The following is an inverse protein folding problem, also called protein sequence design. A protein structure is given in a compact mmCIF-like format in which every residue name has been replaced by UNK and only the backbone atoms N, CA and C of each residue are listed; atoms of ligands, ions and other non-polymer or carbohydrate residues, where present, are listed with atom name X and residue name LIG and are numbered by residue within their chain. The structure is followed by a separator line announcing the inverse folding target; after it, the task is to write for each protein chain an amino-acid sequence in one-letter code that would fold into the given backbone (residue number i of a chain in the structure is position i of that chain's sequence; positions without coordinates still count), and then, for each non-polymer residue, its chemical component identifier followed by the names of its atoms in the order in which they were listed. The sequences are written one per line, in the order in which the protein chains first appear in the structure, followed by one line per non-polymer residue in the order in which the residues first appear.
data_IF_659611836829
#
_entry.id   IF_659611836829
#
_cell.length_a   1.000
_cell.length_b   1.000
_cell.length_c   1.000
_cell.angle_alpha   90.00
_cell.angle_beta   90.00
_cell.angle_gamma   90.00
#
_symmetry.space_group_name_H-M   'P 1'
#
loop_
_entity.id
_entity.type
_entity.pdbx_description
1 polymer ?
2 polymer ?
3 non-polymer ?
4 non-polymer ?
5 water ?
#
# COMPACT_ATOMS: atom_id res chain seq x y z
N UNK A 1 12.13 -5.23 -16.40
CA UNK A 1 10.75 -5.18 -15.86
C UNK A 1 10.75 -5.38 -14.31
N UNK A 2 10.06 -4.49 -13.62
CA UNK A 2 9.84 -4.67 -12.18
C UNK A 2 8.77 -5.76 -12.02
N UNK A 3 8.99 -6.70 -11.11
CA UNK A 3 7.95 -7.72 -10.92
C UNK A 3 6.76 -7.14 -10.13
N UNK A 4 5.65 -7.84 -10.11
CA UNK A 4 4.45 -7.40 -9.30
C UNK A 4 4.80 -7.44 -7.81
N UNK A 5 5.62 -8.39 -7.37
CA UNK A 5 5.96 -8.42 -5.96
C UNK A 5 6.81 -7.24 -5.58
N UNK A 6 7.75 -6.88 -6.47
CA UNK A 6 8.59 -5.72 -6.18
C UNK A 6 7.83 -4.39 -6.23
N UNK A 7 6.90 -4.33 -7.18
CA UNK A 7 6.03 -3.15 -7.21
C UNK A 7 5.33 -2.89 -5.87
N UNK A 8 4.71 -4.09 -5.41
CA UNK A 8 3.96 -3.96 -4.11
C UNK A 8 4.89 -3.47 -3.02
N UNK A 9 6.11 -3.98 -2.96
CA UNK A 9 7.03 -3.58 -1.89
C UNK A 9 7.39 -2.10 -1.95
N UNK A 10 7.72 -1.68 -3.18
CA UNK A 10 8.10 -0.27 -3.32
C UNK A 10 6.92 0.70 -2.96
N UNK A 11 5.74 0.26 -3.46
CA UNK A 11 4.52 1.08 -3.10
C UNK A 11 4.06 1.02 -1.66
N UNK A 12 4.27 -0.18 -1.00
CA UNK A 12 3.51 -0.37 0.29
C UNK A 12 4.33 -0.73 1.46
N UNK A 13 5.62 -1.03 1.38
CA UNK A 13 6.32 -1.40 2.57
C UNK A 13 7.13 -0.30 3.12
N UNK A 14 7.07 0.00 4.41
CA UNK A 14 7.98 0.92 5.06
C UNK A 14 8.24 0.43 6.46
N UNK A 15 9.03 -0.62 6.59
CA UNK A 15 9.22 -1.30 7.84
C UNK A 15 9.81 -0.41 8.85
N UNK B 3 8.76 18.42 4.21
CA UNK B 3 7.29 18.23 3.99
C UNK B 3 6.71 16.98 4.70
N UNK B 4 5.40 16.82 4.58
CA UNK B 4 4.79 15.69 5.33
C UNK B 4 5.23 14.33 4.79
N UNK B 5 5.09 13.32 5.66
CA UNK B 5 5.53 11.97 5.35
C UNK B 5 5.00 11.46 4.01
N UNK B 6 3.72 11.66 3.73
CA UNK B 6 3.14 11.21 2.51
C UNK B 6 3.81 11.84 1.32
N UNK B 7 3.91 13.18 1.31
CA UNK B 7 4.50 13.84 0.14
C UNK B 7 5.93 13.30 -0.05
N UNK B 8 6.67 13.21 1.03
CA UNK B 8 8.06 12.78 0.90
C UNK B 8 8.20 11.34 0.43
N UNK B 9 7.45 10.42 1.07
CA UNK B 9 7.66 9.03 0.76
C UNK B 9 7.04 8.70 -0.60
N UNK B 10 5.91 9.33 -0.94
CA UNK B 10 5.28 9.16 -2.28
C UNK B 10 6.31 9.49 -3.40
N UNK B 11 7.07 10.55 -3.18
CA UNK B 11 7.98 10.95 -4.23
C UNK B 11 9.19 10.05 -4.17
N UNK B 12 9.76 9.82 -2.97
CA UNK B 12 10.93 8.99 -2.90
C UNK B 12 10.74 7.58 -3.46
N UNK B 13 9.55 6.99 -3.30
CA UNK B 13 9.31 5.66 -3.77
C UNK B 13 8.93 5.57 -5.23
N UNK B 14 8.98 6.73 -5.94
CA UNK B 14 8.57 6.78 -7.34
C UNK B 14 7.10 6.46 -7.57
N UNK B 15 6.26 7.03 -6.67
CA UNK B 15 4.88 7.08 -6.98
C UNK B 15 4.43 8.38 -7.55
N UNK B 16 5.07 9.48 -7.12
CA UNK B 16 4.66 10.80 -7.53
C UNK B 16 5.74 11.62 -8.25
N UNK B 17 6.84 10.97 -8.63
CA UNK B 17 7.80 11.67 -9.49
C UNK B 17 7.21 11.96 -10.85
N UNK B 18 6.32 11.11 -11.38
CA UNK B 18 5.83 11.27 -12.77
C UNK B 18 4.28 11.42 -12.84
N UNK B 19 3.61 11.60 -11.67
CA UNK B 19 2.12 11.72 -11.62
C UNK B 19 1.74 11.95 -10.19
N UNK B 20 0.47 12.28 -9.93
CA UNK B 20 -0.03 12.27 -8.54
C UNK B 20 -1.08 11.15 -8.42
N UNK B 21 -0.83 10.20 -7.55
CA UNK B 21 -1.76 9.08 -7.26
C UNK B 21 -2.82 9.51 -6.27
N UNK B 22 -4.11 9.25 -6.49
CA UNK B 22 -5.09 9.66 -5.52
C UNK B 22 -4.86 9.06 -4.12
N UNK B 23 -4.46 7.80 -4.01
CA UNK B 23 -4.39 7.14 -2.67
C UNK B 23 -3.28 6.14 -2.64
N UNK B 24 -2.62 5.99 -1.53
CA UNK B 24 -1.68 4.91 -1.37
C UNK B 24 -1.50 4.64 0.13
N UNK B 25 -1.23 3.42 0.52
CA UNK B 25 -1.05 3.03 1.89
C UNK B 25 0.36 2.44 2.07
N UNK B 26 1.02 2.84 3.14
CA UNK B 26 2.33 2.29 3.52
C UNK B 26 2.15 1.46 4.82
N UNK B 27 2.77 0.30 4.88
CA UNK B 27 2.69 -0.61 6.09
C UNK B 27 3.96 -0.57 6.86
N UNK B 28 3.91 -0.27 8.16
CA UNK B 28 5.11 -0.23 8.97
C UNK B 28 5.22 -1.53 9.75
N UNK B 29 5.52 -2.59 9.04
CA UNK B 29 5.83 -3.90 9.62
C UNK B 29 6.95 -4.51 8.84
N UNK B 30 7.54 -5.57 9.31
CA UNK B 30 8.62 -6.16 8.55
C UNK B 30 8.07 -6.77 7.30
N UNK B 31 8.89 -6.84 6.22
CA UNK B 31 8.48 -7.44 4.98
C UNK B 31 7.93 -8.87 5.21
N UNK B 32 8.71 -9.61 6.01
CA UNK B 32 8.34 -11.03 6.25
C UNK B 32 6.99 -11.15 7.01
N UNK B 33 6.71 -10.15 7.84
CA UNK B 33 5.39 -10.21 8.55
C UNK B 33 4.28 -9.82 7.62
N UNK B 34 4.51 -8.98 6.59
CA UNK B 34 3.52 -8.76 5.57
C UNK B 34 3.34 -9.96 4.61
N UNK B 35 4.49 -10.57 4.21
CA UNK B 35 4.40 -11.70 3.37
C UNK B 35 3.63 -12.81 4.08
N UNK B 36 3.70 -12.88 5.40
CA UNK B 36 3.00 -13.93 6.13
C UNK B 36 1.52 -13.83 6.00
N UNK B 37 0.99 -12.69 5.60
CA UNK B 37 -0.46 -12.52 5.45
C UNK B 37 -1.00 -13.40 4.36
N UNK B 38 -0.15 -13.80 3.35
CA UNK B 38 -0.72 -14.61 2.28
C UNK B 38 -1.12 -16.04 2.69
N UNK B 39 -0.85 -16.33 3.96
CA UNK B 39 -1.33 -17.65 4.48
C UNK B 39 -2.26 -17.41 5.67
N UNK B 40 -2.84 -16.24 5.81
CA UNK B 40 -3.79 -15.90 6.92
C UNK B 40 -5.19 -16.06 6.42
N UNK B 41 -6.11 -15.15 6.69
CA UNK B 41 -7.54 -15.50 6.43
C UNK B 41 -7.91 -15.18 5.01
N UNK B 42 -8.29 -16.15 4.19
CA UNK B 42 -8.71 -15.96 2.84
C UNK B 42 -10.03 -15.21 2.82
N UNK B 43 -10.13 -14.18 2.01
CA UNK B 43 -11.35 -13.40 1.90
C UNK B 43 -11.50 -13.06 0.46
N UNK B 44 -12.72 -12.72 0.01
CA UNK B 44 -12.90 -12.17 -1.34
C UNK B 44 -12.15 -10.82 -1.52
N UNK B 45 -11.60 -10.61 -2.73
CA UNK B 45 -11.10 -9.28 -3.14
C UNK B 45 -12.21 -8.37 -3.53
N UNK B 46 -12.01 -7.07 -3.40
CA UNK B 46 -12.96 -6.12 -3.96
C UNK B 46 -13.46 -6.52 -5.37
N UNK B 47 -12.59 -7.04 -6.23
CA UNK B 47 -12.92 -7.25 -7.62
C UNK B 47 -13.63 -8.62 -7.76
N UNK B 48 -13.91 -9.26 -6.61
CA UNK B 48 -14.49 -10.63 -6.50
C UNK B 48 -13.59 -11.83 -6.68
N UNK B 49 -12.30 -11.64 -7.06
CA UNK B 49 -11.41 -12.76 -7.13
C UNK B 49 -11.23 -13.24 -5.69
N UNK B 50 -10.68 -14.40 -5.58
CA UNK B 50 -10.66 -15.02 -4.33
C UNK B 50 -9.24 -15.21 -3.78
N UNK B 51 -8.27 -14.43 -4.30
CA UNK B 51 -6.88 -14.60 -3.86
C UNK B 51 -6.46 -13.50 -2.94
N UNK B 52 -7.41 -12.99 -2.17
CA UNK B 52 -7.11 -12.01 -1.11
C UNK B 52 -7.06 -12.58 0.32
N UNK B 53 -6.30 -11.94 1.22
CA UNK B 53 -6.02 -12.44 2.52
C UNK B 53 -6.03 -11.30 3.52
N UNK B 54 -6.74 -11.45 4.62
CA UNK B 54 -6.81 -10.44 5.63
C UNK B 54 -5.97 -10.77 6.81
N UNK B 55 -5.10 -9.89 7.36
CA UNK B 55 -4.30 -10.16 8.52
C UNK B 55 -5.15 -10.46 9.76
N UNK B 56 -4.68 -11.45 10.49
CA UNK B 56 -5.28 -11.65 11.83
C UNK B 56 -5.20 -10.44 12.71
N UNK B 57 -4.02 -9.78 12.70
CA UNK B 57 -3.72 -8.69 13.62
C UNK B 57 -3.93 -7.36 12.88
N UNK B 58 -4.14 -6.30 13.64
CA UNK B 58 -4.00 -4.96 13.03
C UNK B 58 -2.50 -4.74 12.90
N UNK B 59 -2.17 -3.92 11.91
CA UNK B 59 -0.78 -3.41 11.63
C UNK B 59 -0.73 -1.92 11.59
N UNK B 60 0.48 -1.37 11.84
CA UNK B 60 0.70 0.07 11.74
C UNK B 60 0.68 0.50 10.26
N UNK B 61 -0.24 1.35 9.91
CA UNK B 61 -0.34 1.79 8.52
C UNK B 61 -0.49 3.30 8.41
N UNK B 62 0.01 3.88 7.31
CA UNK B 62 -0.14 5.30 7.02
C UNK B 62 -0.91 5.34 5.74
N UNK B 63 -2.04 6.01 5.76
CA UNK B 63 -2.81 6.27 4.55
C UNK B 63 -2.45 7.63 4.00
N UNK B 64 -2.22 7.70 2.71
CA UNK B 64 -1.94 8.95 2.02
C UNK B 64 -3.04 9.18 1.01
N UNK B 65 -3.64 10.38 1.05
CA UNK B 65 -4.70 10.61 0.10
C UNK B 65 -4.53 12.04 -0.44
N UNK B 66 -4.68 12.20 -1.76
CA UNK B 66 -4.50 13.56 -2.31
C UNK B 66 -5.55 14.54 -1.73
N UNK B 67 -5.12 15.78 -1.62
CA UNK B 67 -6.07 16.83 -1.30
C UNK B 67 -6.92 17.13 -2.54
N UNK B 68 -7.97 17.93 -2.32
CA UNK B 68 -8.87 18.36 -3.40
C UNK B 68 -8.22 19.17 -4.51
N UNK B 69 -7.24 19.97 -4.17
CA UNK B 69 -6.61 20.85 -5.16
C UNK B 69 -5.35 20.23 -5.76
N UNK B 70 -4.88 19.13 -5.19
CA UNK B 70 -3.57 18.57 -5.60
C UNK B 70 -3.53 18.30 -7.09
N UNK B 71 -2.44 18.71 -7.78
CA UNK B 71 -2.25 18.33 -9.17
C UNK B 71 -0.77 18.34 -9.51
N UNK B 72 -0.42 17.56 -10.49
CA UNK B 72 1.02 17.38 -10.85
C UNK B 72 1.58 18.72 -11.38
N UNK B 73 2.77 19.07 -11.02
CA UNK B 73 3.80 18.34 -10.21
C UNK B 73 3.71 18.50 -8.71
N UNK B 74 2.92 19.43 -8.21
CA UNK B 74 2.90 19.77 -6.79
C UNK B 74 1.82 18.92 -6.09
N UNK B 75 2.09 17.59 -6.07
CA UNK B 75 1.09 16.70 -5.46
C UNK B 75 1.08 17.06 -3.98
N UNK B 76 -0.09 16.94 -3.40
CA UNK B 76 -0.31 17.29 -2.01
C UNK B 76 -1.15 16.19 -1.37
N UNK B 77 -0.67 15.68 -0.22
CA UNK B 77 -1.36 14.57 0.48
C UNK B 77 -1.71 14.92 1.89
N UNK B 78 -2.81 14.35 2.35
CA UNK B 78 -3.19 14.24 3.75
C UNK B 78 -2.71 12.92 4.25
N UNK B 79 -2.07 12.92 5.41
CA UNK B 79 -1.46 11.77 6.07
C UNK B 79 -2.36 11.31 7.21
N UNK B 80 -2.78 10.05 7.22
CA UNK B 80 -3.56 9.56 8.39
C UNK B 80 -2.95 8.30 8.89
N UNK B 81 -2.59 8.20 10.14
CA UNK B 81 -1.92 7.05 10.69
C UNK B 81 -2.93 6.26 11.49
N UNK B 82 -2.85 4.92 11.39
CA UNK B 82 -3.85 4.07 12.07
C UNK B 82 -3.31 2.67 12.24
N UNK B 83 -3.90 1.93 13.18
CA UNK B 83 -3.64 0.47 13.30
C UNK B 83 -4.83 -0.28 12.76
N UNK B 84 -4.68 -0.96 11.67
CA UNK B 84 -5.76 -1.64 11.01
C UNK B 84 -5.33 -2.97 10.40
N UNK B 85 -6.26 -3.91 10.18
CA UNK B 85 -5.93 -5.17 9.54
C UNK B 85 -5.65 -4.84 8.11
N UNK B 86 -4.78 -5.54 7.42
CA UNK B 86 -4.59 -5.29 6.03
C UNK B 86 -5.16 -6.44 5.15
N UNK B 87 -5.57 -6.16 3.94
CA UNK B 87 -6.01 -7.17 3.01
C UNK B 87 -5.14 -7.02 1.76
N UNK B 88 -4.47 -8.11 1.41
CA UNK B 88 -3.56 -8.14 0.25
C UNK B 88 -3.99 -9.20 -0.72
N UNK B 89 -3.76 -9.01 -2.01
CA UNK B 89 -3.88 -10.07 -3.02
C UNK B 89 -2.59 -10.76 -3.20
N UNK B 90 -2.59 -12.09 -3.23
CA UNK B 90 -1.33 -12.84 -3.40
C UNK B 90 -1.30 -13.64 -4.68
N UNK B 91 -0.06 -13.84 -5.14
CA UNK B 91 0.17 -14.59 -6.37
C UNK B 91 1.59 -15.14 -6.37
N UNK B 92 1.77 -16.25 -7.09
CA UNK B 92 3.10 -16.70 -7.42
C UNK B 92 3.61 -17.89 -6.65
N UNK B 93 4.82 -18.30 -7.03
CA UNK B 93 5.62 -19.23 -6.31
C UNK B 93 7.01 -18.60 -6.17
N UNK B 94 7.34 -18.05 -5.00
CA UNK B 94 6.57 -18.14 -3.75
C UNK B 94 5.30 -17.26 -3.79
N UNK B 95 4.36 -17.55 -2.89
CA UNK B 95 3.00 -16.96 -2.94
C UNK B 95 3.06 -15.73 -2.06
N UNK B 96 3.14 -14.57 -2.74
CA UNK B 96 3.50 -13.34 -2.08
C UNK B 96 2.52 -12.20 -2.43
N UNK B 97 2.60 -11.10 -1.65
CA UNK B 97 1.64 -10.01 -1.89
C UNK B 97 1.95 -9.31 -3.26
N UNK B 98 0.89 -9.09 -4.05
CA UNK B 98 1.08 -8.32 -5.32
C UNK B 98 0.18 -7.13 -5.41
N UNK B 99 -0.79 -6.95 -4.51
CA UNK B 99 -1.64 -5.76 -4.50
C UNK B 99 -2.13 -5.54 -3.14
N UNK B 100 -2.26 -4.26 -2.82
CA UNK B 100 -2.81 -3.87 -1.51
C UNK B 100 -4.29 -3.56 -1.69
N UNK B 101 -5.18 -4.45 -1.21
CA UNK B 101 -6.61 -4.33 -1.50
C UNK B 101 -7.29 -3.32 -0.63
N UNK B 102 -7.05 -3.33 0.67
CA UNK B 102 -7.77 -2.52 1.64
C UNK B 102 -7.19 -2.66 3.02
N UNK B 103 -7.60 -1.82 3.94
CA UNK B 103 -7.41 -2.07 5.34
C UNK B 103 -8.71 -1.86 6.08
N UNK B 104 -8.85 -2.56 7.22
CA UNK B 104 -10.07 -2.48 7.97
C UNK B 104 -9.70 -2.44 9.43
X LIG C 1 5.50 -10.67 -12.16
X LIG D 1 -9.28 -8.60 16.39
X LIG D 1 -10.04 -9.27 15.55
X LIG D 1 -8.87 -9.39 17.52
X LIG D 1 -8.03 -8.38 15.56
X LIG D 1 -9.92 -7.32 16.80
X LIG E 1 -1.65 -1.64 -5.80
X LIG E 1 -1.08 -2.73 -6.72
X LIG E 1 -0.37 -0.92 -5.49
X LIG E 1 -2.71 -0.80 -6.43
X LIG E 1 -2.18 -2.40 -4.65
#
# INVERSE_FOLDING_TARGET
KETAAAXFERXHLDS
SSSNYCNQMMKSRNLTKDRCKPVNTFVHESLADVQAVCSQKNVACKNGQTNCYQSYSTMSITDCRETGSSKYPNCAYKTTQANKHIIVACEGNPYVPVHFDASV
CL CL
SO4 S O1 O2 O3 O4
SO4 S O1 O2 O3 O4
#
